data_IF_483485486571
#
_entry.id   IF_483485486571
#
_cell.length_a   1.000
_cell.length_b   1.000
_cell.length_c   1.000
_cell.angle_alpha   90.00
_cell.angle_beta   90.00
_cell.angle_gamma   90.00
#
_symmetry.space_group_name_H-M   'P 1'
#
loop_
_entity.id
_entity.type
_entity.pdbx_description
1 polymer ?
#
# COMPACT_ATOMS: atom_id res chain seq x y z
N UNK A 1 -30.08 -20.52 -14.53
CA UNK A 1 -29.97 -21.17 -13.08
C UNK A 1 -28.60 -21.78 -12.95
N UNK A 2 -27.31 -20.97 -12.52
CA UNK A 2 -26.37 -21.46 -11.21
C UNK A 2 -25.50 -20.20 -11.27
N UNK A 3 -26.02 -19.79 -10.04
CA UNK A 3 -25.00 -18.95 -8.87
C UNK A 3 -23.92 -19.44 -8.85
N UNK A 4 -22.37 -19.03 -8.65
CA UNK A 4 -21.37 -19.68 -8.05
C UNK A 4 -21.01 -18.25 -7.67
N UNK A 5 -21.09 -18.31 -6.54
CA UNK A 5 -20.72 -17.02 -5.53
C UNK A 5 -19.37 -17.61 -5.12
N UNK A 6 -18.02 -17.39 -6.00
CA UNK A 6 -16.79 -17.66 -5.61
C UNK A 6 -16.11 -16.32 -4.54
N UNK A 7 -16.58 -16.72 -3.09
CA UNK A 7 -15.98 -16.47 -2.08
C UNK A 7 -14.63 -16.50 -2.16
N UNK A 8 -13.15 -15.09 -2.82
CA UNK A 8 -12.20 -15.24 -3.13
C UNK A 8 -11.28 -14.18 -2.45
N UNK A 9 -12.07 -13.64 -1.13
CA UNK A 9 -11.06 -12.58 -0.44
C UNK A 9 -10.66 -13.28 0.53
N UNK A 10 -9.57 -14.30 0.74
CA UNK A 10 -8.51 -14.99 1.85
C UNK A 10 -8.09 -13.65 2.42
N UNK A 11 -8.48 -13.14 3.24
CA UNK A 11 -7.64 -12.28 4.21
C UNK A 11 -6.61 -13.32 5.41
N UNK A 12 -5.50 -13.54 4.73
CA UNK A 12 -5.08 -14.60 5.03
C UNK A 12 -3.73 -14.04 5.59
N UNK A 13 -3.55 -13.84 7.43
CA UNK A 13 -2.74 -13.89 7.96
C UNK A 13 -2.01 -15.37 8.34
N UNK A 14 -1.68 -16.58 7.28
CA UNK A 14 -1.53 -17.92 7.42
C UNK A 14 -0.65 -17.72 7.31
N UNK A 15 0.25 -18.35 8.97
CA UNK A 15 1.33 -18.89 9.29
C UNK A 15 2.13 -19.98 8.31
N UNK A 16 2.57 -19.70 7.76
CA UNK A 16 3.52 -21.03 6.38
C UNK A 16 3.41 -20.53 4.93
N UNK A 17 3.00 -19.33 4.41
CA UNK A 17 3.63 -19.02 3.10
C UNK A 17 4.75 -18.19 2.90
N UNK A 18 6.18 -18.87 3.10
CA UNK A 18 7.03 -18.28 1.94
C UNK A 18 6.86 -18.00 0.26
N UNK A 19 6.75 -17.51 0.01
CA UNK A 19 6.26 -17.51 -1.32
C UNK A 19 5.17 -16.96 -2.21
N UNK A 20 3.93 -17.42 -1.48
CA UNK A 20 2.26 -17.23 -2.45
C UNK A 20 2.40 -15.98 -3.03
N UNK A 21 1.63 -15.94 -4.15
CA UNK A 21 1.46 -14.75 -5.20
C UNK A 21 -0.30 -15.13 -5.67
N UNK A 22 -0.88 -13.93 -5.64
CA UNK A 22 -1.91 -14.23 -6.09
C UNK A 22 -2.13 -13.14 -7.07
N UNK A 23 -3.48 -13.52 -8.41
CA UNK A 23 -3.70 -12.55 -9.13
C UNK A 23 -4.26 -10.74 -8.73
N UNK A 24 -5.26 -10.99 -8.11
CA UNK A 24 -5.52 -9.87 -7.51
C UNK A 24 -4.47 -9.42 -6.18
N UNK A 25 -4.19 -8.33 -5.71
CA UNK A 25 -3.80 -7.80 -4.30
C UNK A 25 -4.42 -6.84 -3.82
N UNK A 26 -5.02 -6.46 -2.66
CA UNK A 26 -5.14 -5.08 -1.93
C UNK A 26 -3.84 -5.33 -1.10
N UNK A 27 -3.28 -4.47 -1.06
CA UNK A 27 -2.22 -3.97 0.24
C UNK A 27 -2.85 -2.97 1.13
N UNK A 28 -2.93 -3.02 2.25
CA UNK A 28 -3.54 -2.30 2.91
C UNK A 28 -2.47 -1.42 4.31
N UNK A 29 -2.00 0.03 4.06
CA UNK A 29 -1.00 0.51 4.72
C UNK A 29 -1.83 1.10 5.91
N UNK A 30 -1.44 1.05 6.96
CA UNK A 30 -1.71 2.14 8.22
C UNK A 30 -0.68 2.32 8.74
N UNK A 31 -0.70 3.75 9.64
CA UNK A 31 0.44 4.49 10.92
C UNK A 31 0.06 3.68 11.71
N UNK A 32 0.86 4.03 12.53
CA UNK A 32 1.49 3.48 14.15
C UNK A 32 2.58 3.01 14.56
N UNK A 33 3.17 2.53 13.59
CA UNK A 33 4.50 1.67 13.65
C UNK A 33 5.69 2.41 13.89
N UNK A 34 6.77 2.02 15.06
CA UNK A 34 7.91 2.43 15.44
C UNK A 34 9.02 2.32 14.64
N UNK A 35 9.01 1.20 13.96
CA UNK A 35 10.33 0.49 13.28
C UNK A 35 10.45 0.72 12.10
N UNK A 36 8.86 0.89 11.04
CA UNK A 36 8.65 1.67 9.79
C UNK A 36 7.67 2.60 9.47
N UNK A 37 7.69 2.95 8.58
CA UNK A 37 6.63 4.48 8.04
C UNK A 37 6.49 4.52 6.76
N UNK A 38 5.46 3.59 6.07
CA UNK A 38 5.18 3.56 4.49
C UNK A 38 4.99 5.28 3.78
N UNK A 39 4.00 6.32 4.89
CA UNK A 39 3.81 7.40 4.27
C UNK A 39 4.89 8.23 3.96
N UNK A 40 6.13 8.37 5.21
CA UNK A 40 6.94 9.57 4.82
C UNK A 40 8.39 8.54 4.15
N UNK A 41 8.13 6.57 4.03
CA UNK A 41 9.36 6.45 2.83
C UNK A 41 8.92 7.01 1.31
N UNK A 42 7.74 6.58 1.16
CA UNK A 42 7.07 6.96 -0.23
C UNK A 42 7.50 8.77 -0.14
N UNK A 43 7.17 9.68 0.53
CA UNK A 43 7.48 11.00 0.92
C UNK A 43 8.55 11.05 0.70
N UNK A 44 9.54 10.74 1.02
CA UNK A 44 11.41 10.42 1.01
C UNK A 44 11.79 10.05 -0.08
N UNK A 45 11.47 9.28 -1.32
CA UNK A 45 11.52 8.53 -1.90
C UNK A 45 12.39 9.03 -3.10
N UNK A 46 12.50 10.52 -3.31
CA UNK A 46 12.89 11.01 -4.44
C UNK A 46 14.11 11.61 -4.02
N UNK A 47 14.34 11.75 -2.38
CA UNK A 47 15.43 12.27 -1.99
C UNK A 47 16.15 11.20 -1.00
N UNK A 48 15.74 9.89 -1.26
CA UNK A 48 16.64 8.80 -0.53
C UNK A 48 17.71 8.78 -0.20
N UNK A 49 18.61 9.14 -1.18
CA UNK A 49 20.08 9.44 -1.21
C UNK A 49 20.75 10.40 -0.52
N UNK A 50 20.34 11.33 -0.21
CA UNK A 50 20.58 12.51 0.89
C UNK A 50 20.02 12.20 2.03
N UNK A 51 19.53 11.01 2.46
CA UNK A 51 19.18 10.29 3.89
C UNK A 51 20.00 10.12 4.70
N UNK A 52 20.16 10.44 6.01
CA UNK A 52 21.03 10.36 7.15
C UNK A 52 20.98 8.53 7.16
N UNK A 53 22.02 8.38 8.20
CA UNK A 53 21.88 7.08 8.54
C UNK A 53 21.00 6.49 9.18
N UNK A 54 20.67 6.97 10.10
CA UNK A 54 19.41 6.34 10.78
C UNK A 54 17.99 6.81 10.26
N UNK A 55 17.55 7.34 9.61
CA UNK A 55 16.57 8.05 8.53
C UNK A 55 16.70 6.80 7.04
N UNK A 56 17.67 6.62 6.87
CA UNK A 56 18.20 5.60 5.77
C UNK A 56 17.96 4.39 6.33
N UNK A 57 18.23 3.46 7.14
CA UNK A 57 17.74 2.37 8.18
C UNK A 57 16.11 2.14 8.27
N UNK A 58 15.86 3.57 8.34
CA UNK A 58 14.39 3.23 8.58
C UNK A 58 13.34 3.27 7.19
N UNK A 59 13.68 3.69 5.99
CA UNK A 59 13.73 3.91 4.83
C UNK A 59 13.87 2.81 4.27
N UNK A 60 14.65 2.19 4.41
CA UNK A 60 15.14 0.88 3.29
C UNK A 60 14.31 -0.47 3.96
N UNK A 61 13.82 -0.27 5.45
CA UNK A 61 12.83 -1.37 6.36
C UNK A 61 11.65 -1.17 6.21
N UNK A 62 11.27 -0.26 5.66
CA UNK A 62 9.93 0.29 4.90
C UNK A 62 9.59 -0.08 3.99
N UNK A 63 10.87 0.48 2.68
CA UNK A 63 10.89 -0.21 0.89
C UNK A 63 10.99 -1.95 1.22
N UNK A 64 11.42 -2.33 2.01
CA UNK A 64 11.50 -3.45 1.62
C UNK A 64 10.53 -4.52 2.17
N UNK A 65 9.75 -4.02 3.35
CA UNK A 65 8.28 -4.47 3.55
C UNK A 65 7.40 -4.03 2.59
N UNK A 66 7.32 -2.90 2.02
CA UNK A 66 6.20 -2.77 1.13
C UNK A 66 6.99 -3.17 -0.66
N UNK A 67 8.09 -3.20 -0.75
CA UNK A 67 8.33 -4.54 -1.32
C UNK A 67 7.55 -5.51 -1.43
N UNK A 68 7.71 -6.53 -0.84
CA UNK A 68 7.56 -7.66 -0.42
C UNK A 68 6.16 -8.04 -0.51
N UNK A 69 5.24 -6.59 0.35
CA UNK A 69 3.56 -6.44 0.00
C UNK A 69 3.34 -6.33 -1.45
N UNK A 70 4.19 -5.26 -1.93
CA UNK A 70 3.31 -5.11 -3.67
C UNK A 70 4.15 -6.06 -4.72
N UNK A 71 5.02 -7.71 -4.32
CA UNK A 71 5.46 -8.35 -4.45
C UNK A 71 4.52 -9.31 -4.71
N UNK A 72 3.41 -9.92 -3.97
CA UNK A 72 2.61 -10.85 -4.13
C UNK A 72 1.73 -10.32 -4.91
N UNK A 73 1.12 -9.33 -5.69
CA UNK A 73 0.21 -9.05 -7.12
C UNK A 73 1.13 -10.03 -8.14
N UNK A 74 0.44 -11.30 -9.02
CA UNK A 74 0.53 -11.12 -10.54
C UNK A 74 0.11 -10.52 -11.10
N UNK A 75 -0.82 -9.63 -11.33
CA UNK A 75 -1.77 -8.63 -12.55
C UNK A 75 -1.60 -7.40 -11.84
N UNK A 76 -3.04 -8.15 -10.53
CA UNK A 76 -3.44 -6.23 -9.86
C UNK A 76 -3.53 -5.95 -8.67
N UNK A 77 -2.65 -5.15 -8.44
CA UNK A 77 -2.03 -4.21 -7.35
C UNK A 77 -3.22 -3.05 -6.61
N UNK A 78 -3.76 -3.24 -6.29
CA UNK A 78 -4.21 -1.78 -5.07
C UNK A 78 -3.57 -1.51 -4.03
N UNK A 79 -2.87 -0.44 -3.55
CA UNK A 79 -2.96 0.57 -2.48
C UNK A 79 -3.34 1.00 -1.86
N UNK A 80 -4.05 0.94 -0.61
CA UNK A 80 -5.55 1.55 0.39
C UNK A 80 -3.88 2.14 1.63
N UNK A 81 -4.30 3.46 1.63
CA UNK A 81 -3.78 4.11 2.54
C UNK A 81 -4.46 4.14 3.09
N UNK A 82 -4.56 4.08 4.80
CA UNK A 82 -5.64 4.91 6.00
C UNK A 82 -5.12 5.85 6.67
N UNK A 83 -3.95 6.49 6.24
CA UNK A 83 -3.42 7.86 6.76
C UNK A 83 -3.30 8.68 5.55
N UNK A 84 -3.18 9.90 6.22
CA UNK A 84 -3.01 10.96 5.53
C UNK A 84 -1.51 10.58 4.67
N UNK A 85 -1.72 11.19 3.26
CA UNK A 85 -0.33 11.22 2.51
C UNK A 85 0.48 12.83 2.64
N UNK A 86 0.95 13.00 2.70
CA UNK A 86 1.56 14.63 2.45
C UNK A 86 1.57 14.24 1.16
N UNK A 87 2.09 16.13 0.56
CA UNK A 87 1.78 16.54 -0.83
C UNK A 87 3.12 15.06 -1.94
N UNK A 88 4.51 15.80 -1.17
CA UNK A 88 5.22 14.58 -1.91
C UNK A 88 5.26 13.21 -2.00
N UNK A 89 4.51 12.56 -0.67
CA UNK A 89 4.37 11.09 -1.12
C UNK A 89 2.91 10.76 -1.99
N UNK A 90 1.99 12.03 -2.29
CA UNK A 90 1.45 12.08 -3.58
C UNK A 90 2.10 11.91 -4.75
N UNK A 91 3.09 13.22 -4.95
CA UNK A 91 3.74 13.28 -6.13
C UNK A 91 4.73 11.95 -6.36
N UNK A 92 5.30 11.35 -5.40
CA UNK A 92 5.73 9.92 -5.62
C UNK A 92 4.94 8.71 -6.12
N UNK A 93 3.84 8.54 -5.53
CA UNK A 93 2.67 7.75 -6.19
C UNK A 93 2.15 8.13 -7.31
N UNK A 94 2.23 9.66 -7.64
CA UNK A 94 1.71 9.98 -9.25
C UNK A 94 2.43 9.38 -10.51
N UNK A 95 3.85 9.77 -9.79
CA UNK A 95 5.03 9.00 -10.45
C UNK A 95 4.97 7.77 -10.84
N UNK A 96 4.77 7.52 -9.95
CA UNK A 96 4.65 5.72 -10.10
C UNK A 96 3.49 4.65 -10.29
N UNK A 97 2.49 5.23 -10.15
CA UNK A 97 0.97 4.37 -10.97
C UNK A 97 0.42 5.41 -11.90
N UNK A 98 1.05 7.34 -12.02
CA UNK A 98 0.46 7.48 -12.53
C UNK A 98 -0.96 8.43 -12.14
N UNK A 99 -1.47 10.07 -12.18
CA UNK A 99 -2.44 10.70 -11.25
C UNK A 99 -3.68 9.91 -11.91
N UNK A 100 -4.24 9.30 -13.07
CA UNK A 100 -5.20 9.07 -13.00
C UNK A 100 -5.40 7.40 -12.30
N UNK A 101 -4.32 6.80 -11.95
CA UNK A 101 -4.64 6.01 -10.84
C UNK A 101 -4.57 5.99 -9.05
N UNK A 102 -4.50 7.73 -8.96
CA UNK A 102 -4.76 8.26 -7.37
C UNK A 102 -6.02 8.31 -7.34
N UNK A 103 -6.47 7.34 -6.40
CA UNK A 103 -7.75 8.34 -6.00
C UNK A 103 -7.91 8.14 -4.70
N UNK A 104 -8.43 8.99 -4.26
CA UNK A 104 -8.90 9.90 -3.07
C UNK A 104 -9.79 9.13 -2.29
N UNK A 105 -10.22 8.75 -1.04
CA UNK A 105 -11.40 7.58 -0.79
C UNK A 105 -11.71 8.35 0.75
N UNK A 106 -13.07 9.07 0.57
CA UNK A 106 -13.94 9.52 1.85
C UNK A 106 -14.35 8.64 2.20
N UNK A 107 -14.31 8.27 3.75
CA UNK A 107 -14.77 7.24 4.71
C UNK A 107 -15.69 8.57 5.27
N UNK A 108 -17.14 7.61 4.84
CA UNK A 108 -18.37 8.02 5.68
C UNK A 108 -18.47 7.13 6.90
N UNK A 109 -18.61 7.51 7.85
CA UNK A 109 -19.06 6.36 9.13
C UNK A 109 -19.78 5.64 9.20
N UNK A 110 -21.03 5.75 8.11
CA UNK A 110 -22.01 4.99 7.79
C UNK A 110 -21.93 3.93 6.81
N UNK A 111 -20.40 3.57 6.31
CA UNK A 111 -20.27 2.22 5.25
C UNK A 111 -20.84 2.78 3.98
N UNK A 112 -21.63 3.70 3.64
CA UNK A 112 -21.45 4.08 2.21
C UNK A 112 -20.74 4.59 1.76
N UNK A 113 -20.63 4.35 -0.01
CA UNK A 113 -19.95 5.17 -1.23
C UNK A 113 -20.79 7.12 -1.24
N UNK A 114 -19.90 8.07 -0.68
CA UNK A 114 -20.63 8.68 -1.27
C UNK A 114 -20.14 8.91 -2.83
N UNK A 115 -21.28 9.38 -3.24
CA UNK A 115 -20.88 8.99 -5.18
C UNK A 115 -20.66 11.21 -5.23
N UNK A 116 -19.59 10.91 -5.91
CA UNK A 116 -19.28 12.02 -6.22
C UNK A 116 -19.39 12.20 -7.99
#
# INVERSE_FOLDING_TARGET
MRAYVEEKTPFSTQHGVKGAQYPVVLAVFGGGWTQYNFTEMIAKFCDRDRLGERDRKRFETSRNLFYVACSRAESDLTLLFTTKLSQNALETLNDWVGASNVIAVEFSPEGTPVDS
#
